data_IF_281774033791
#
_entry.id   IF_281774033791
#
_cell.length_a   1.000
_cell.length_b   1.000
_cell.length_c   1.000
_cell.angle_alpha   90.00
_cell.angle_beta   90.00
_cell.angle_gamma   90.00
#
_symmetry.space_group_name_H-M   'P 1'
#
loop_
_entity.id
_entity.type
_entity.pdbx_description
1 polymer ?
#
# COMPACT_ATOMS: atom_id res chain seq x y z
N UNK A 1 19.86 -10.05 2.78
CA UNK A 1 20.15 -8.24 2.01
C UNK A 1 19.03 -8.82 0.88
N UNK A 2 18.19 -7.72 0.73
CA UNK A 2 17.05 -7.87 -0.42
C UNK A 2 18.11 -6.96 -1.31
N UNK A 3 17.23 -6.84 -2.62
CA UNK A 3 17.65 -6.56 -3.82
C UNK A 3 18.57 -5.36 -4.43
N UNK A 4 19.22 -4.88 -5.07
CA UNK A 4 19.91 -3.40 -4.92
C UNK A 4 19.15 -2.58 -5.32
N UNK A 5 18.13 -2.19 -4.58
CA UNK A 5 17.17 -0.81 -5.04
C UNK A 5 17.10 -0.11 -4.26
N UNK A 6 18.13 1.28 -5.38
CA UNK A 6 18.82 2.43 -5.00
C UNK A 6 18.16 2.60 -3.59
N UNK A 7 18.88 2.55 -2.37
CA UNK A 7 18.38 2.98 -1.02
C UNK A 7 17.42 2.93 -0.38
N UNK A 8 16.34 2.16 -0.60
CA UNK A 8 15.09 2.06 -0.25
C UNK A 8 15.04 1.17 0.80
N UNK A 9 13.96 1.90 2.20
CA UNK A 9 13.78 1.00 3.47
C UNK A 9 12.48 0.48 3.74
N UNK A 10 11.25 1.19 2.81
CA UNK A 10 10.10 1.08 3.27
C UNK A 10 10.11 -0.43 2.36
N UNK A 11 9.59 -1.01 2.47
CA UNK A 11 9.04 -2.67 1.75
C UNK A 11 10.22 -3.37 1.72
N UNK A 12 11.53 -2.91 1.20
CA UNK A 12 12.60 -3.32 1.57
C UNK A 12 13.25 -4.37 2.80
N UNK A 13 12.75 -3.55 3.47
CA UNK A 13 13.50 -3.86 5.13
C UNK A 13 12.32 -4.53 5.95
N UNK A 14 12.43 -4.87 7.20
CA UNK A 14 11.70 -5.10 7.95
C UNK A 14 11.22 -3.76 8.63
N UNK A 15 9.87 -3.29 9.01
CA UNK A 15 9.89 -2.16 9.76
C UNK A 15 8.20 -2.11 10.27
N UNK A 16 8.14 -0.75 10.89
CA UNK A 16 7.13 -0.36 11.64
C UNK A 16 6.73 1.12 11.11
N UNK A 17 6.28 1.58 10.34
CA UNK A 17 5.85 2.91 9.67
C UNK A 17 4.17 3.18 10.02
N UNK A 18 4.09 4.24 10.81
CA UNK A 18 3.27 5.71 10.97
C UNK A 18 2.68 6.23 9.42
N UNK A 19 1.89 6.26 8.89
CA UNK A 19 0.54 6.88 8.05
C UNK A 19 -0.09 8.16 8.64
N UNK A 20 0.38 9.16 8.46
CA UNK A 20 -0.40 9.76 8.67
C UNK A 20 -1.09 11.08 7.15
N UNK A 21 -2.48 11.60 7.07
CA UNK A 21 -2.62 12.24 5.76
C UNK A 21 -3.93 12.33 5.93
N UNK A 22 -4.48 11.52 4.55
CA UNK A 22 -5.76 12.49 4.32
C UNK A 22 -6.85 11.42 3.09
N UNK A 23 -7.95 11.39 3.31
CA UNK A 23 -8.84 10.76 2.07
C UNK A 23 -9.70 11.54 1.32
N UNK A 24 -9.62 11.30 -0.17
CA UNK A 24 -10.47 12.17 -0.71
C UNK A 24 -11.60 11.31 -1.38
N UNK A 25 -12.58 11.73 -1.61
CA UNK A 25 -14.08 11.06 -1.34
C UNK A 25 -14.50 11.77 -2.75
N UNK A 26 -15.00 11.35 -3.78
CA UNK A 26 -16.17 11.81 -5.14
C UNK A 26 -17.24 12.53 -4.07
N UNK A 27 -17.06 13.82 -4.72
CA UNK A 27 -17.98 14.95 -4.10
C UNK A 27 -18.08 15.10 -2.59
N UNK A 28 -17.31 14.55 -1.76
CA UNK A 28 -17.00 15.27 -0.20
C UNK A 28 -15.71 16.03 0.18
N UNK A 29 -15.91 16.34 0.98
CA UNK A 29 -14.85 17.13 1.93
C UNK A 29 -13.49 16.16 2.39
N UNK A 30 -12.28 16.62 2.28
CA UNK A 30 -11.17 15.32 2.34
C UNK A 30 -11.03 15.15 4.15
N UNK A 31 -10.79 13.82 4.39
CA UNK A 31 -11.02 13.46 5.74
C UNK A 31 -9.48 13.47 6.25
N UNK A 32 -9.45 13.21 7.54
CA UNK A 32 -8.29 13.02 8.15
C UNK A 32 -8.31 11.23 7.69
N UNK A 33 -6.44 11.10 7.92
CA UNK A 33 -6.41 9.40 7.75
C UNK A 33 -5.52 9.21 8.84
N UNK A 34 -5.44 8.44 9.84
CA UNK A 34 -4.26 7.70 10.56
C UNK A 34 -3.76 6.49 10.39
N UNK A 35 -2.68 5.99 10.29
CA UNK A 35 -2.48 4.59 9.59
C UNK A 35 -1.25 4.24 10.51
N UNK A 36 -1.18 2.78 10.08
CA UNK A 36 0.50 1.99 10.80
C UNK A 36 0.74 0.72 9.83
N UNK A 37 1.41 0.47 9.23
CA UNK A 37 2.00 -0.31 7.94
C UNK A 37 2.75 -1.07 9.03
N UNK A 38 3.47 -2.08 8.90
CA UNK A 38 4.39 -3.30 9.07
C UNK A 38 4.66 -3.70 7.99
N UNK A 39 5.56 -4.29 7.73
CA UNK A 39 6.39 -4.66 6.67
C UNK A 39 7.15 -5.93 7.33
N UNK A 40 7.55 -7.35 7.07
CA UNK A 40 8.56 -8.43 7.54
C UNK A 40 8.69 -9.22 6.28
N UNK A 41 9.56 -9.72 6.22
CA UNK A 41 10.13 -10.39 5.52
C UNK A 41 10.90 -12.13 5.72
N UNK A 42 10.44 -12.78 4.81
CA UNK A 42 10.96 -13.98 5.53
C UNK A 42 12.46 -14.71 4.83
N UNK A 43 13.73 -15.67 4.98
CA UNK A 43 14.73 -16.24 4.79
C UNK A 43 14.98 -16.14 2.64
N UNK A 44 13.54 -16.73 2.19
CA UNK A 44 13.16 -16.94 0.58
C UNK A 44 12.88 -15.64 0.17
N UNK A 45 13.01 -14.45 -0.02
CA UNK A 45 12.58 -13.77 -0.50
C UNK A 45 10.72 -13.38 -0.49
N UNK A 46 10.53 -13.86 0.67
CA UNK A 46 8.61 -13.63 1.04
C UNK A 46 8.76 -12.64 1.46
N UNK A 47 7.88 -11.66 1.30
CA UNK A 47 6.97 -10.63 2.26
C UNK A 47 5.82 -10.72 2.58
N UNK A 48 5.54 -10.26 4.18
CA UNK A 48 4.15 -9.78 4.57
C UNK A 48 4.10 -8.47 4.55
N UNK A 49 3.24 -7.74 4.26
CA UNK A 49 2.73 -6.18 4.73
C UNK A 49 1.60 -6.64 5.16
N UNK A 50 1.13 -6.04 6.57
CA UNK A 50 -0.20 -5.10 7.47
C UNK A 50 -0.28 -3.89 7.38
N UNK A 51 -1.59 -3.17 6.70
CA UNK A 51 -1.76 -1.81 6.74
C UNK A 51 -3.14 -1.75 7.42
N UNK A 52 -3.11 -0.44 8.39
CA UNK A 52 -4.72 -0.93 9.01
C UNK A 52 -4.53 0.93 9.19
N UNK A 53 -5.51 1.37 8.87
CA UNK A 53 -6.17 3.32 8.38
C UNK A 53 -7.41 3.21 8.79
N UNK A 54 -7.64 4.32 10.08
CA UNK A 54 -8.63 4.37 10.55
C UNK A 54 -9.20 6.03 9.77
N UNK A 55 -10.16 6.24 9.76
CA UNK A 55 -10.98 7.27 9.31
C UNK A 55 -12.18 8.04 10.92
N UNK A 56 -11.55 9.20 11.00
CA UNK A 56 -12.30 9.44 11.97
C UNK A 56 -14.23 10.15 12.11
N UNK A 57 -14.35 9.99 10.62
CA UNK A 57 -15.88 10.30 10.26
C UNK A 57 -15.91 8.51 9.83
N UNK A 58 -17.04 7.85 10.26
CA UNK A 58 -17.38 6.28 10.23
C UNK A 58 -18.34 6.64 8.66
N UNK A 59 -18.21 7.25 7.86
CA UNK A 59 -18.66 7.75 6.62
C UNK A 59 -18.13 6.15 5.57
N UNK A 60 -18.39 6.03 4.32
CA UNK A 60 -17.52 5.19 3.52
C UNK A 60 -16.07 5.65 3.34
N UNK A 61 -15.06 5.13 3.06
CA UNK A 61 -15.41 3.26 3.53
C UNK A 61 -15.08 3.05 5.02
N UNK A 62 -15.72 2.24 4.93
CA UNK A 62 -15.67 1.61 6.54
C UNK A 62 -14.20 1.57 7.07
N UNK A 63 -14.51 2.16 8.30
CA UNK A 63 -13.49 2.34 9.58
C UNK A 63 -13.01 1.10 10.06
N UNK A 64 -12.08 0.16 10.40
CA UNK A 64 -11.10 0.71 10.32
C UNK A 64 -10.74 -0.32 8.78
N UNK A 65 -9.93 0.64 7.43
CA UNK A 65 -9.26 -0.54 6.48
C UNK A 65 -8.56 -1.29 6.68
N UNK A 66 -8.39 -2.55 7.13
CA UNK A 66 -7.02 -3.41 7.03
C UNK A 66 -7.36 -4.24 5.51
N UNK A 67 -5.62 -3.86 5.52
CA UNK A 67 -4.60 -4.84 4.17
C UNK A 67 -3.42 -5.70 4.85
N UNK A 68 -4.00 -6.78 3.86
CA UNK A 68 -3.20 -7.58 4.39
C UNK A 68 -2.34 -8.42 3.50
N UNK A 69 -0.59 -8.19 3.12
CA UNK A 69 -0.09 -8.62 1.19
C UNK A 69 0.68 -9.94 2.08
N UNK A 70 1.08 -10.71 0.72
CA UNK A 70 1.68 -11.64 1.14
C UNK A 70 2.40 -11.82 -0.46
N UNK A 71 3.81 -11.43 -0.50
CA UNK A 71 3.86 -11.38 -2.11
C UNK A 71 5.36 -12.25 -1.91
N UNK A 72 6.25 -12.33 -3.43
CA UNK A 72 7.34 -12.79 -3.46
C UNK A 72 7.93 -11.54 -4.31
N UNK A 73 9.39 -11.16 -3.73
CA UNK A 73 10.58 -10.35 -4.78
C UNK A 73 11.71 -10.65 -4.30
N UNK A 74 12.24 -11.77 -5.71
CA UNK A 74 13.49 -12.64 -5.38
C UNK A 74 14.63 -11.45 -5.49
N UNK A 75 15.98 -11.68 -5.18
CA UNK A 75 16.75 -10.82 -4.61
C UNK A 75 17.53 -10.48 -6.52
N UNK A 76 17.82 -9.25 -6.35
CA UNK A 76 18.19 -8.46 -7.56
C UNK A 76 16.91 -8.19 -8.86
N UNK A 77 15.86 -9.19 -8.19
CA UNK A 77 14.29 -8.44 -9.27
C UNK A 77 13.88 -6.70 -8.86
N UNK A 78 13.46 -6.51 -9.64
CA UNK A 78 12.56 -4.87 -10.06
C UNK A 78 11.04 -5.51 -9.81
N UNK A 79 10.51 -6.56 -10.05
CA UNK A 79 9.51 -6.84 -10.13
C UNK A 79 8.86 -7.87 -9.40
N UNK A 80 7.55 -7.47 -8.69
CA UNK A 80 6.80 -8.95 -7.98
C UNK A 80 5.62 -9.00 -8.23
N UNK A 81 5.20 -9.94 -7.36
CA UNK A 81 3.32 -10.63 -7.22
C UNK A 81 3.42 -10.25 -5.79
N UNK A 82 1.83 -10.33 -5.64
CA UNK A 82 1.62 -10.15 -4.52
C UNK A 82 -0.22 -10.88 -4.72
N UNK A 83 -0.53 -10.94 -3.25
CA UNK A 83 -1.97 -11.54 -2.71
C UNK A 83 -2.21 -10.26 -1.52
N UNK A 84 -3.57 -9.52 -1.96
CA UNK A 84 -3.71 -8.69 -0.48
C UNK A 84 -4.92 -9.47 -0.26
N UNK A 85 -5.30 -9.40 0.78
CA UNK A 85 -6.72 -9.62 1.54
C UNK A 85 -7.19 -8.23 1.45
N UNK A 86 -7.97 -7.83 1.03
CA UNK A 86 -8.89 -6.13 1.45
C UNK A 86 -9.89 -6.79 2.09
N UNK A 87 -9.85 -5.78 3.20
CA UNK A 87 -11.35 -6.11 4.26
C UNK A 87 -12.94 -5.78 3.35
N UNK A 88 -12.35 -5.09 3.03
CA UNK A 88 -14.38 -4.56 2.14
C UNK A 88 -14.18 -5.28 0.60
N UNK A 89 -13.17 -5.23 0.08
CA UNK A 89 -13.54 -6.32 -1.32
C UNK A 89 -12.61 -7.91 -1.26
N UNK A 90 -12.36 -8.76 -0.27
CA UNK A 90 -11.92 -9.90 -0.16
C UNK A 90 -10.84 -9.79 -0.88
N UNK A 91 -10.19 -10.97 -1.58
CA UNK A 91 -9.07 -11.31 -2.21
C UNK A 91 -8.81 -10.98 -3.46
N UNK A 92 -7.26 -10.32 -3.36
CA UNK A 92 -7.30 -9.26 -4.52
C UNK A 92 -5.98 -9.69 -4.79
N UNK A 93 -5.88 -9.73 -6.42
CA UNK A 93 -4.00 -10.21 -6.79
C UNK A 93 -3.89 -8.75 -7.48
N UNK A 94 -2.35 -8.87 -7.60
CA UNK A 94 -1.26 -7.72 -7.81
C UNK A 94 0.00 -7.81 -8.32
N UNK A 95 0.31 -7.04 -8.88
CA UNK A 95 2.02 -7.24 -9.09
C UNK A 95 2.57 -5.07 -8.47
N UNK A 96 3.86 -5.71 -8.58
CA UNK A 96 4.06 -4.58 -8.00
C UNK A 96 5.86 -4.15 -8.82
N UNK A 97 6.47 -3.05 -8.88
CA UNK A 97 7.75 -2.58 -9.34
C UNK A 97 8.25 -1.90 -8.41
N UNK A 98 9.50 -2.35 -7.81
CA UNK A 98 10.38 -1.36 -6.79
C UNK A 98 11.48 -0.83 -8.32
N UNK A 99 11.36 0.79 -8.40
CA UNK A 99 11.99 1.78 -9.07
C UNK A 99 13.13 2.22 -7.95
N UNK A 100 13.98 2.97 -8.66
CA UNK A 100 14.55 4.18 -8.20
C UNK A 100 14.47 5.30 -6.81
N UNK A 101 13.45 5.11 -7.16
CA UNK A 101 12.59 6.36 -5.94
C UNK A 101 11.12 6.24 -5.57
N UNK A 102 10.84 5.25 -6.46
CA UNK A 102 8.86 4.62 -6.48
C UNK A 102 8.97 3.18 -6.08
N UNK A 103 8.21 2.77 -5.26
CA UNK A 103 7.83 1.20 -4.82
C UNK A 103 5.87 1.79 -5.54
N UNK A 104 6.00 0.98 -6.45
CA UNK A 104 4.51 1.13 -7.34
C UNK A 104 3.78 -0.25 -7.61
N UNK A 105 2.46 -0.51 -7.01
CA UNK A 105 1.74 -1.66 -7.06
C UNK A 105 0.58 -1.43 -7.78
N UNK A 106 0.27 -2.45 -8.56
CA UNK A 106 -1.24 -2.24 -8.80
C UNK A 106 -2.17 -3.71 -8.58
N UNK A 107 -3.42 -3.44 -8.33
CA UNK A 107 -4.10 -4.67 -7.69
C UNK A 107 -5.71 -4.41 -7.97
N UNK A 108 -6.48 -5.98 -8.30
CA UNK A 108 -7.75 -5.88 -8.72
C UNK A 108 -8.28 -7.33 -7.74
N UNK A 109 -9.60 -7.16 -7.47
CA UNK A 109 -10.54 -7.92 -7.74
C UNK A 109 -10.62 -9.03 -8.57
N UNK A 110 -10.25 -9.96 -8.54
CA UNK A 110 -10.27 -11.65 -9.85
C UNK A 110 -12.46 -11.57 -9.76
N UNK A 111 -12.58 -11.58 -11.15
CA UNK A 111 -13.74 -12.31 -11.50
C UNK A 111 -14.79 -10.61 -11.04
N UNK A 112 -14.56 -10.02 -10.24
CA UNK A 112 -15.52 -8.71 -10.01
C UNK A 112 -15.70 -7.47 -11.59
N UNK A 113 -17.27 -8.01 -11.77
CA UNK A 113 -18.03 -7.58 -12.51
C UNK A 113 -17.36 -6.03 -12.85
N UNK A 114 -17.51 -5.37 -11.64
CA UNK A 114 -17.37 -3.91 -11.75
C UNK A 114 -15.80 -3.38 -11.82
N UNK A 115 -15.09 -4.36 -11.57
CA UNK A 115 -13.42 -4.39 -11.97
C UNK A 115 -12.63 -3.17 -10.97
N UNK A 116 -13.19 -3.69 -9.61
CA UNK A 116 -12.89 -3.26 -8.61
C UNK A 116 -11.04 -3.19 -8.46
N UNK A 117 -10.60 -1.96 -8.27
CA UNK A 117 -9.10 -2.97 -8.14
C UNK A 117 -8.29 -1.24 -8.15
N UNK A 118 -7.03 -0.58 -7.56
CA UNK A 118 -6.54 0.20 -7.61
C UNK A 118 -4.48 0.06 -7.34
N UNK A 119 -4.29 1.52 -7.44
CA UNK A 119 -2.75 1.47 -7.23
C UNK A 119 -2.09 1.94 -6.07
N UNK A 120 -1.33 1.54 -5.06
CA UNK A 120 -0.53 1.92 -4.54
C UNK A 120 1.00 2.94 -4.75
N UNK A 121 1.33 3.97 -4.84
CA UNK A 121 2.56 4.35 -5.01
C UNK A 121 3.29 4.78 -3.58
N UNK A 122 3.95 4.66 -2.88
CA UNK A 122 5.30 5.03 -2.09
C UNK A 122 6.58 5.60 -3.04
N UNK A 123 6.20 6.95 -2.72
CA UNK A 123 7.43 8.05 -3.40
C UNK A 123 8.67 8.34 -2.38
N UNK A 124 10.32 7.49 -2.64
CA UNK A 124 10.67 7.76 -0.84
C UNK A 124 11.07 9.72 -1.00
N UNK A 125 10.90 9.91 0.32
CA UNK A 125 11.68 11.51 0.40
C UNK A 125 13.43 11.41 1.24
N UNK A 126 12.90 10.55 2.30
CA UNK A 126 14.18 9.89 2.59
C UNK A 126 13.80 8.73 3.39
N UNK A 127 15.31 8.26 3.62
CA UNK A 127 15.31 6.91 4.15
C UNK A 127 14.32 6.39 5.54
N UNK A 128 13.62 7.48 6.20
CA UNK A 128 12.52 7.03 6.95
C UNK A 128 11.55 7.67 6.74
N UNK A 129 10.96 8.25 5.52
CA UNK A 129 9.60 8.92 5.03
C UNK A 129 9.83 8.74 3.48
N UNK A 130 7.98 8.16 3.22
CA UNK A 130 7.78 8.16 2.39
C UNK A 130 6.64 9.06 2.03
N UNK A 131 6.04 9.22 0.47
CA UNK A 131 4.81 10.04 0.63
C UNK A 131 4.21 8.69 -0.24
N UNK A 132 3.16 8.44 -0.01
CA UNK A 132 1.78 7.54 -0.05
C UNK A 132 0.75 8.19 -0.32
N UNK A 133 0.68 7.21 -2.04
CA UNK A 133 -0.62 7.38 -2.75
C UNK A 133 -1.33 6.57 -2.81
N UNK A 134 -2.55 6.46 -2.59
CA UNK A 134 -3.74 5.13 -2.61
C UNK A 134 -4.43 5.62 -3.89
N UNK A 135 -4.48 5.06 -4.74
CA UNK A 135 -6.34 5.44 -5.37
C UNK A 135 -6.83 3.50 -5.45
N UNK A 136 -7.95 3.97 -5.15
CA UNK A 136 -9.31 3.07 -5.60
C UNK A 136 -9.97 3.34 -7.03
N UNK A 137 -9.96 1.93 -8.06
CA UNK A 137 -10.81 2.55 -9.23
C UNK A 137 -11.88 1.17 -9.37
N UNK A 138 -13.21 1.58 -10.06
CA UNK A 138 -13.85 0.39 -10.44
C UNK A 138 -14.20 0.88 -12.10
N UNK A 139 -13.72 -0.02 -12.86
CA UNK A 139 -13.25 -0.06 -14.23
C UNK A 139 -12.54 1.53 -14.51
N UNK A 140 -13.44 2.47 -15.26
CA UNK A 140 -12.73 4.09 -15.50
C UNK A 140 -12.92 5.14 -14.58
N UNK A 141 -13.93 4.96 -12.84
CA UNK A 141 -13.88 5.59 -12.21
C UNK A 141 -12.65 5.26 -11.45
N UNK A 142 -12.56 6.89 -10.94
CA UNK A 142 -11.74 6.69 -9.61
C UNK A 142 -12.85 6.90 -8.17
N UNK A 143 -12.69 5.87 -7.31
CA UNK A 143 -13.17 6.02 -5.90
C UNK A 143 -13.25 6.95 -4.94
N UNK A 144 -11.62 6.23 -4.63
CA UNK A 144 -10.93 7.38 -3.82
C UNK A 144 -9.68 7.57 -4.23
N UNK A 145 -9.25 8.91 -3.54
CA UNK A 145 -7.45 9.24 -3.52
C UNK A 145 -7.29 9.10 -1.89
N UNK A 146 -6.44 8.59 -1.17
CA UNK A 146 -5.62 8.53 -0.14
C UNK A 146 -4.55 9.19 -0.73
N UNK A 147 -4.03 10.00 0.40
CA UNK A 147 -2.78 10.49 0.63
C UNK A 147 -1.95 10.59 1.92
N UNK A 148 -0.80 10.47 1.92
CA UNK A 148 0.00 10.30 3.30
C UNK A 148 1.28 10.28 3.69
N UNK A 149 1.89 10.70 4.59
CA UNK A 149 3.51 10.64 4.62
C UNK A 149 3.29 8.97 5.89
N UNK A 150 4.25 8.55 5.17
CA UNK A 150 4.85 7.25 5.92
C UNK A 150 6.40 7.86 6.82
N UNK A 151 6.01 7.48 8.13
CA UNK A 151 7.58 7.43 8.86
C UNK A 151 7.94 6.74 9.82
N UNK A 152 9.07 6.15 9.81
CA UNK A 152 9.40 4.70 10.22
C UNK A 152 9.38 4.78 11.42
N UNK A 153 8.66 4.10 12.25
CA UNK A 153 9.14 4.68 14.00
C UNK A 153 10.02 3.85 14.84
N UNK A 154 10.55 2.91 14.61
CA UNK A 154 11.67 2.14 15.08
C UNK A 154 13.12 1.71 13.88
N UNK A 155 13.99 2.52 14.05
CA UNK A 155 14.82 1.92 12.92
C UNK A 155 15.61 0.15 13.02
#
# INVERSE_FOLDING_TARGET
>A
MVAQAAGHTFFIDAGDWAAEGSLCLPNQSQQKVSGRILVSWTSDDWFTMAAKFIFPDQLEPQSPLTLQYRGKLAYGESHYTLVLQHSQWGRVEGVGWVGEKSITKRFWVLGDPAKRGGTETYWQLNPNQYAMTIVYTAGTKNLSLMEATLTRRTP
#
